data_IF_164203131197
#
_entry.id   IF_164203131197
#
_cell.length_a   1.000
_cell.length_b   1.000
_cell.length_c   1.000
_cell.angle_alpha   90.00
_cell.angle_beta   90.00
_cell.angle_gamma   90.00
#
_symmetry.space_group_name_H-M   'P 1'
#
loop_
_entity.id
_entity.type
_entity.pdbx_description
1 polymer ?
#
# COMPACT_ATOMS: atom_id res chain seq x y z
N UNK A 1 -19.60 -22.14 2.05
CA UNK A 1 -19.28 -22.15 0.60
C UNK A 1 -18.62 -20.71 0.63
N UNK A 2 -17.09 -20.52 1.04
CA UNK A 2 -16.80 -18.77 0.52
C UNK A 2 -16.44 -19.59 -1.20
N UNK A 3 -17.46 -17.70 -1.65
CA UNK A 3 -16.99 -17.23 -3.08
C UNK A 3 -15.55 -17.31 -3.02
N UNK A 4 -15.02 -17.79 -4.07
CA UNK A 4 -13.90 -17.51 -4.18
C UNK A 4 -13.33 -16.21 -4.58
N UNK A 5 -12.37 -15.96 -3.87
CA UNK A 5 -12.05 -14.46 -3.60
C UNK A 5 -11.47 -14.01 -5.38
N UNK A 6 -12.58 -13.18 -5.80
CA UNK A 6 -11.92 -13.14 -7.53
C UNK A 6 -10.85 -12.56 -7.31
N UNK A 7 -9.90 -13.46 -8.27
CA UNK A 7 -8.64 -13.56 -9.11
C UNK A 7 -8.03 -12.40 -9.34
N UNK A 8 -7.60 -11.85 -7.93
CA UNK A 8 -6.66 -10.32 -7.88
C UNK A 8 -6.40 -10.13 -9.31
N UNK A 9 -7.39 -9.20 -10.25
CA UNK A 9 -6.97 -9.04 -11.42
C UNK A 9 -6.18 -7.38 -11.57
N UNK A 10 -5.08 -7.75 -11.43
CA UNK A 10 -4.56 -6.06 -11.38
C UNK A 10 -4.79 -5.24 -12.39
N UNK A 11 -5.24 -5.80 -13.87
CA UNK A 11 -5.70 -4.79 -14.48
C UNK A 11 -7.43 -4.26 -14.57
N UNK A 12 -7.77 -4.65 -13.48
CA UNK A 12 -9.06 -3.78 -13.12
C UNK A 12 -8.77 -2.60 -12.14
N UNK A 13 -7.65 -2.42 -11.85
CA UNK A 13 -7.11 -1.02 -11.30
C UNK A 13 -5.99 -0.56 -11.90
N UNK A 14 -5.23 -1.23 -12.59
CA UNK A 14 -4.32 -0.20 -13.37
C UNK A 14 -4.20 -0.30 -14.94
N UNK A 15 -3.76 0.60 -15.82
CA UNK A 15 -3.81 0.56 -17.16
C UNK A 15 -2.36 -0.35 -17.69
N UNK A 16 -2.51 -0.91 -18.86
CA UNK A 16 -1.05 -2.03 -19.39
C UNK A 16 -0.07 -0.93 -19.46
N UNK A 17 0.16 0.16 -19.53
CA UNK A 17 1.36 1.62 -19.49
C UNK A 17 1.57 1.23 -17.88
N UNK A 18 1.08 1.37 -16.80
CA UNK A 18 0.85 1.33 -15.64
C UNK A 18 1.59 0.23 -14.87
N UNK A 19 1.13 -1.04 -15.96
CA UNK A 19 1.71 -2.60 -15.49
C UNK A 19 3.15 -2.63 -15.74
N UNK A 20 3.23 -2.34 -17.18
CA UNK A 20 4.53 -2.48 -17.40
C UNK A 20 5.69 -0.82 -16.98
N UNK A 21 5.33 -0.60 -16.37
CA UNK A 21 6.37 0.54 -15.41
C UNK A 21 6.66 -0.13 -14.28
N UNK A 22 5.54 -0.55 -13.76
CA UNK A 22 5.80 -1.11 -11.99
C UNK A 22 6.69 -2.42 -12.55
N UNK A 23 6.31 -3.42 -13.56
CA UNK A 23 7.50 -4.82 -13.72
C UNK A 23 8.50 -4.32 -14.29
N UNK A 24 8.87 -3.25 -15.16
CA UNK A 24 9.95 -2.90 -15.33
C UNK A 24 10.96 -2.37 -14.45
N UNK A 25 10.37 -1.77 -12.90
CA UNK A 25 10.92 -0.83 -12.09
C UNK A 25 11.41 -2.34 -10.88
N UNK A 26 10.16 -3.01 -10.61
CA UNK A 26 10.38 -4.06 -10.07
C UNK A 26 11.93 -5.19 -10.88
N UNK A 27 11.88 -5.21 -12.41
CA UNK A 27 12.80 -5.98 -12.47
C UNK A 27 14.03 -5.22 -12.55
N UNK A 28 14.19 -3.67 -12.03
CA UNK A 28 15.19 -2.85 -12.16
C UNK A 28 15.73 -3.46 -10.35
N UNK A 29 14.89 -3.48 -9.46
CA UNK A 29 15.18 -3.43 -8.69
C UNK A 29 15.83 -4.91 -7.99
N UNK A 30 15.19 -5.53 -9.09
CA UNK A 30 15.74 -7.15 -8.90
C UNK A 30 15.08 -7.78 -7.77
N UNK A 31 14.45 -9.25 -7.86
CA UNK A 31 13.85 -9.84 -7.25
C UNK A 31 14.12 -10.16 -5.47
N UNK A 32 16.07 -9.85 -5.15
CA UNK A 32 16.04 -10.33 -4.06
C UNK A 32 15.80 -8.83 -3.13
N UNK A 33 15.48 -7.65 -3.86
CA UNK A 33 15.25 -6.63 -2.83
C UNK A 33 13.82 -6.55 -3.32
N UNK A 34 12.74 -6.54 -4.18
CA UNK A 34 11.74 -6.73 -4.37
C UNK A 34 10.65 -7.49 -3.25
N UNK A 35 11.33 -9.09 -3.13
CA UNK A 35 10.88 -9.83 -1.82
C UNK A 35 10.92 -9.07 0.02
N UNK A 36 12.29 -8.77 -0.46
CA UNK A 36 12.93 -7.77 1.13
C UNK A 36 12.00 -6.68 1.12
N UNK A 37 11.44 -5.78 0.45
CA UNK A 37 10.75 -4.56 0.74
C UNK A 37 9.24 -5.39 1.06
N UNK A 38 8.45 -6.43 0.59
CA UNK A 38 7.36 -7.11 0.93
C UNK A 38 7.35 -7.68 2.53
N UNK A 39 8.73 -7.93 2.67
CA UNK A 39 8.65 -8.64 4.03
C UNK A 39 8.58 -8.06 4.94
N UNK A 40 9.53 -6.23 4.80
CA UNK A 40 9.34 -5.13 5.66
C UNK A 40 8.29 -4.53 5.52
N UNK A 41 7.83 -4.39 4.47
CA UNK A 41 6.34 -3.71 4.42
C UNK A 41 4.88 -4.98 5.27
N UNK A 42 5.07 -6.10 5.19
CA UNK A 42 4.24 -6.85 5.71
C UNK A 42 4.78 -7.17 7.60
N UNK A 43 5.80 -6.88 7.56
CA UNK A 43 6.21 -6.19 9.56
C UNK A 43 5.95 -5.54 9.80
N UNK A 44 5.90 -4.62 9.17
CA UNK A 44 5.92 -2.81 9.56
C UNK A 44 3.99 -2.53 9.23
N UNK A 45 3.16 -3.25 8.48
CA UNK A 45 1.79 -2.95 8.63
C UNK A 45 1.36 -3.99 9.70
N UNK A 46 2.11 -5.16 9.89
CA UNK A 46 1.90 -5.89 11.40
C UNK A 46 1.67 -5.23 12.48
N UNK A 47 2.38 -4.14 12.64
CA UNK A 47 2.71 -3.20 13.77
C UNK A 47 1.48 -2.06 13.52
N UNK A 48 1.39 -1.37 12.72
CA UNK A 48 0.35 -0.98 12.38
C UNK A 48 -0.93 -1.32 12.73
N UNK A 49 -1.40 -1.99 12.22
CA UNK A 49 -2.55 -2.91 13.15
C UNK A 49 -2.32 -3.32 14.34
N UNK A 50 -1.34 -3.40 15.10
CA UNK A 50 -1.64 -3.43 16.41
C UNK A 50 -1.39 -2.08 17.20
N UNK A 51 -0.79 -0.73 16.56
CA UNK A 51 -1.63 0.56 16.98
C UNK A 51 -2.95 1.04 16.68
N UNK A 52 -3.56 0.69 15.46
CA UNK A 52 -4.74 0.70 15.73
C UNK A 52 -5.75 0.25 16.15
N UNK A 53 -5.29 -1.41 16.57
CA UNK A 53 -6.22 -1.86 17.84
C UNK A 53 -6.38 -1.72 18.75
N UNK A 54 -4.50 -0.97 19.63
CA UNK A 54 -4.92 -0.16 20.43
C UNK A 54 -5.53 1.54 20.57
N UNK A 55 -5.95 2.43 19.28
CA UNK A 55 -6.59 3.44 19.42
C UNK A 55 -5.80 4.59 18.66
N UNK A 56 -4.46 4.35 18.55
CA UNK A 56 -3.37 5.28 18.17
C UNK A 56 -3.88 6.29 16.84
N UNK A 57 -3.82 7.35 16.84
CA UNK A 57 -3.81 7.97 16.03
C UNK A 57 -2.75 8.07 14.78
N UNK A 58 -3.33 7.95 13.21
CA UNK A 58 -2.25 7.80 12.58
C UNK A 58 -1.17 8.99 12.29
N UNK A 59 -1.03 9.88 13.18
CA UNK A 59 -0.87 11.23 13.47
C UNK A 59 0.17 11.05 14.59
N UNK A 60 -0.37 10.17 15.34
CA UNK A 60 0.76 9.79 16.41
C UNK A 60 2.26 9.11 16.52
N UNK A 61 3.14 10.25 17.37
CA UNK A 61 4.45 10.11 17.19
C UNK A 61 5.37 8.79 17.11
N UNK A 62 4.43 7.79 17.94
CA UNK A 62 5.20 6.28 17.42
C UNK A 62 4.82 5.55 15.76
N UNK A 63 3.76 6.49 15.72
CA UNK A 63 3.14 5.50 14.17
C UNK A 63 4.23 6.29 13.15
N UNK A 64 4.18 7.30 13.12
CA UNK A 64 5.47 8.24 12.43
C UNK A 64 6.60 7.40 11.81
N UNK A 65 7.19 7.20 12.74
CA UNK A 65 8.11 6.43 12.71
C UNK A 65 8.41 5.30 11.01
N UNK A 66 6.82 4.28 11.98
CA UNK A 66 6.57 3.57 10.76
C UNK A 66 5.57 4.04 9.35
N UNK A 67 5.30 4.88 9.48
CA UNK A 67 4.96 5.48 8.75
C UNK A 67 5.42 6.21 7.72
N UNK A 68 6.74 6.32 7.91
CA UNK A 68 7.98 7.22 7.21
C UNK A 68 8.51 5.79 6.42
N UNK A 69 9.61 5.01 7.24
CA UNK A 69 9.71 4.08 5.84
C UNK A 69 8.71 3.21 5.42
N UNK A 70 7.48 3.15 5.82
CA UNK A 70 6.81 2.96 4.65
C UNK A 70 6.26 3.50 3.12
N UNK A 71 6.38 5.08 3.32
CA UNK A 71 6.44 5.71 2.55
C UNK A 71 7.80 5.65 1.46
N UNK A 72 9.11 5.11 2.41
CA UNK A 72 10.25 5.37 1.73
C UNK A 72 10.14 3.90 0.59
N UNK A 73 9.80 2.65 1.53
CA UNK A 73 9.83 1.12 0.66
C UNK A 73 7.99 1.41 -0.50
N UNK A 74 7.57 2.24 -0.48
CA UNK A 74 6.41 2.36 -1.47
C UNK A 74 7.39 3.60 -2.59
N UNK A 75 7.91 4.35 -2.56
CA UNK A 75 8.69 4.76 -3.33
C UNK A 75 9.72 4.47 -3.83
N UNK A 76 10.51 3.03 -3.33
CA UNK A 76 11.49 2.45 -3.56
C UNK A 76 10.75 1.37 -4.77
N UNK A 77 9.61 0.70 -4.19
CA UNK A 77 9.33 -0.34 -4.70
C UNK A 77 8.43 0.61 -6.24
N UNK A 78 7.33 1.37 -5.95
CA UNK A 78 7.04 2.17 -7.28
C UNK A 78 7.67 2.97 -7.62
N UNK A 79 8.72 3.53 -7.19
CA UNK A 79 8.99 5.20 -7.97
C UNK A 79 7.94 6.11 -7.32
N UNK A 80 8.01 7.64 -8.25
CA UNK A 80 7.54 8.79 -8.61
C UNK A 80 7.00 8.88 -9.68
N UNK A 81 6.63 8.14 -10.39
CA UNK A 81 6.15 8.33 -11.87
C UNK A 81 5.16 10.43 -11.54
N UNK A 82 5.78 10.95 -12.12
CA UNK A 82 5.11 12.11 -11.67
C UNK A 82 3.81 12.52 -12.92
N UNK A 83 4.01 11.52 -13.66
CA UNK A 83 3.04 11.14 -15.31
C UNK A 83 1.85 10.17 -14.69
N UNK A 84 1.51 9.42 -13.70
CA UNK A 84 0.37 8.63 -13.30
C UNK A 84 -0.01 9.15 -12.10
N UNK A 85 0.79 9.84 -11.26
CA UNK A 85 0.33 10.51 -9.88
C UNK A 85 -1.52 10.36 -9.68
N UNK A 86 -2.32 11.34 -10.58
CA UNK A 86 -3.84 11.06 -10.14
C UNK A 86 -4.13 10.05 -10.53
N UNK A 87 -4.03 9.17 -11.42
CA UNK A 87 -4.50 7.23 -12.03
C UNK A 87 -4.47 7.02 -10.40
N UNK A 88 -3.04 7.05 -10.00
CA UNK A 88 -2.44 6.03 -9.04
C UNK A 88 -3.38 6.24 -7.47
N UNK A 89 -3.79 7.66 -7.56
CA UNK A 89 -4.43 8.10 -6.20
C UNK A 89 -6.23 7.70 -6.61
N UNK A 90 -6.61 7.58 -7.72
CA UNK A 90 -8.30 7.06 -8.14
C UNK A 90 -8.34 5.32 -7.88
N UNK A 91 -7.02 4.91 -8.51
CA UNK A 91 -6.78 3.68 -8.14
C UNK A 91 -7.15 3.02 -6.45
N UNK A 92 -5.77 3.60 -5.80
CA UNK A 92 -5.75 3.63 -3.81
C UNK A 92 -7.13 3.43 -3.65
N UNK A 93 -7.96 4.62 -4.21
CA UNK A 93 -9.28 4.48 -3.14
C UNK A 93 -10.29 3.42 -4.00
N UNK A 94 -10.25 3.09 -4.97
CA UNK A 94 -11.24 2.55 -5.62
C UNK A 94 -10.94 0.81 -4.55
N UNK A 95 -9.83 0.20 -4.54
CA UNK A 95 -8.70 -0.63 -3.98
C UNK A 95 -9.51 -0.65 -2.39
N UNK A 96 -9.40 0.24 -1.99
CA UNK A 96 -9.92 0.71 -0.41
C UNK A 96 -11.70 0.23 -0.36
N UNK A 97 -12.27 1.34 -1.20
CA UNK A 97 -13.63 0.62 -1.32
C UNK A 97 -14.14 -0.95 -1.41
N UNK A 98 -13.32 -1.54 -2.59
CA UNK A 98 -13.54 -3.17 -2.61
C UNK A 98 -12.99 -3.94 -1.49
N UNK A 99 -11.71 -3.14 -0.80
CA UNK A 99 -11.64 -4.18 0.29
C UNK A 99 -12.16 -3.59 1.53
N UNK A 100 -12.75 -2.69 2.03
CA UNK A 100 -14.05 -2.14 2.46
C UNK A 100 -14.99 -3.26 2.60
N UNK A 101 -15.32 -3.36 1.39
CA UNK A 101 -16.85 -4.05 0.95
C UNK A 101 -16.52 -5.45 1.54
N UNK A 102 -15.20 -6.16 1.34
CA UNK A 102 -14.89 -7.57 1.31
C UNK A 102 -14.48 -7.45 2.71
N UNK A 103 -13.34 -6.95 3.51
CA UNK A 103 -12.74 -7.44 4.56
C UNK A 103 -12.88 -6.01 5.38
N UNK A 104 -13.55 -5.63 6.15
CA UNK A 104 -13.82 -4.40 6.76
C UNK A 104 -12.80 -4.04 7.84
N UNK A 105 -12.09 -4.92 8.04
CA UNK A 105 -11.21 -5.11 8.59
C UNK A 105 -9.53 -4.82 7.68
N UNK A 106 -9.28 -5.30 6.99
CA UNK A 106 -8.20 -4.93 6.04
C UNK A 106 -8.48 -3.42 5.48
N UNK A 107 -10.12 -3.11 5.25
CA UNK A 107 -9.89 -2.11 4.56
C UNK A 107 -9.77 -1.18 5.50
N UNK A 108 -9.97 -0.62 7.04
CA UNK A 108 -9.78 -0.09 7.77
C UNK A 108 -8.37 -0.02 8.01
N UNK A 109 -7.41 -0.98 7.88
CA UNK A 109 -6.02 -1.30 8.14
C UNK A 109 -5.21 -0.52 6.98
N UNK A 110 -5.91 -0.91 5.71
CA UNK A 110 -5.20 0.34 4.61
C UNK A 110 -5.70 1.53 4.95
N UNK A 111 -6.79 1.75 4.94
CA UNK A 111 -6.90 3.58 5.06
C UNK A 111 -6.31 3.89 6.57
N UNK A 112 -6.21 3.41 7.71
CA UNK A 112 -5.11 3.98 8.46
C UNK A 112 -4.00 4.15 7.99
N UNK A 113 -2.87 2.81 7.68
CA UNK A 113 -1.96 3.17 6.38
C UNK A 113 -1.24 4.32 5.84
N UNK A 114 -2.52 4.54 5.16
CA UNK A 114 -2.51 5.50 4.11
C UNK A 114 -2.42 6.91 5.16
N UNK A 115 -3.44 6.78 5.69
CA UNK A 115 -3.65 8.28 6.59
C UNK A 115 -2.08 8.45 7.54
N UNK A 116 -1.66 7.38 7.84
CA UNK A 116 -0.12 7.58 8.65
C UNK A 116 0.76 7.92 7.45
N UNK A 117 1.14 7.40 5.97
CA UNK A 117 1.69 7.39 5.23
C UNK A 117 2.04 9.29 4.93
N UNK A 118 0.57 9.33 5.02
CA UNK A 118 0.04 11.26 4.38
C UNK A 118 0.75 11.89 5.70
N UNK A 119 0.33 11.32 6.96
CA UNK A 119 0.86 12.15 7.82
C UNK A 119 2.45 12.36 8.51
N UNK A 120 3.25 11.10 7.54
CA UNK A 120 4.74 11.17 7.82
C UNK A 120 4.97 12.29 6.56
N UNK A 121 4.10 11.92 5.82
CA UNK A 121 5.11 12.94 4.35
C UNK A 121 4.29 14.76 4.59
N UNK A 122 4.20 15.01 5.63
CA UNK A 122 3.68 16.47 5.87
C UNK A 122 4.44 17.15 7.05
#
# INVERSE_FOLDING_TARGET
>A
MSEPLEEYNPTQYYTQEQLDYLSNRQSQLGYERVTQILEEWEQLRTQLRADLEQGLAPSDERVRPLATKLVALKAELVGDPAEFREDFAVIQEKSLQDLLAIDPAEGKLLAYTNQAMEAASK
#
